data_IF_215147081815
#
_entry.id   IF_215147081815
#
_cell.length_a   1.000
_cell.length_b   1.000
_cell.length_c   1.000
_cell.angle_alpha   90.00
_cell.angle_beta   90.00
_cell.angle_gamma   90.00
#
_symmetry.space_group_name_H-M   'P 1'
#
loop_
_entity.id
_entity.type
_entity.pdbx_description
1 polymer ?
#
# COMPACT_ATOMS: atom_id res chain seq x y z
N UNK A 1 -13.48 -0.54 -13.19
CA UNK A 1 -14.48 -1.89 -12.04
C UNK A 1 -12.99 -2.27 -11.16
N UNK A 2 -12.02 -1.26 -10.78
CA UNK A 2 -11.08 -1.30 -10.09
C UNK A 2 -11.50 -1.30 -8.67
N UNK A 3 -12.10 0.09 -8.84
CA UNK A 3 -12.52 0.96 -7.48
C UNK A 3 -13.55 -0.17 -6.57
N UNK A 4 -14.83 -0.92 -6.97
CA UNK A 4 -15.59 -1.61 -6.83
C UNK A 4 -14.92 -2.81 -6.15
N UNK A 5 -13.93 -3.71 -6.63
CA UNK A 5 -13.29 -4.65 -6.03
C UNK A 5 -12.39 -4.81 -5.43
N UNK A 6 -11.46 -3.38 -5.33
CA UNK A 6 -10.24 -2.64 -3.94
C UNK A 6 -11.02 -2.20 -2.67
N UNK A 7 -12.67 -1.61 -3.16
CA UNK A 7 -13.12 -1.15 -2.45
C UNK A 7 -13.64 -2.03 -1.18
N UNK A 8 -13.69 -3.20 -1.17
CA UNK A 8 -14.62 -4.19 -0.51
C UNK A 8 -13.47 -4.94 0.35
N UNK A 9 -12.30 -4.33 0.06
CA UNK A 9 -10.56 -5.54 0.66
C UNK A 9 -10.49 -4.32 2.05
N UNK A 10 -9.99 -4.69 2.79
CA UNK A 10 -9.18 -3.72 4.17
C UNK A 10 -8.09 -3.31 3.64
N UNK A 11 -7.90 -1.82 4.19
CA UNK A 11 -6.89 -1.35 3.87
C UNK A 11 -5.55 -2.32 3.97
N UNK A 12 -5.20 -3.05 4.89
CA UNK A 12 -4.47 -3.58 5.91
C UNK A 12 -3.86 -5.02 4.48
N UNK A 13 -5.39 -5.50 4.03
CA UNK A 13 -5.26 -6.54 2.97
C UNK A 13 -5.02 -6.42 1.78
N UNK A 14 -5.03 -5.11 1.29
CA UNK A 14 -4.89 -4.23 0.13
C UNK A 14 -3.19 -3.82 0.29
N UNK A 15 -2.96 -3.38 1.39
CA UNK A 15 -1.78 -2.76 0.66
C UNK A 15 -0.75 -4.35 1.32
N UNK A 16 -1.23 -5.54 1.82
CA UNK A 16 -0.38 -7.03 1.94
C UNK A 16 -0.51 -7.57 0.44
N UNK A 17 -1.04 -7.12 -0.48
CA UNK A 17 -1.10 -7.70 -1.74
C UNK A 17 -0.07 -7.55 -2.44
N UNK A 18 0.57 -8.50 -3.11
CA UNK A 18 1.47 -8.71 -4.15
C UNK A 18 1.23 -8.36 -5.46
N UNK A 19 2.02 -8.09 -6.42
CA UNK A 19 1.42 -7.32 -8.10
C UNK A 19 0.79 -8.60 -8.45
N UNK A 20 1.42 -9.51 -8.16
CA UNK A 20 0.20 -10.63 -8.43
C UNK A 20 -0.76 -11.43 -8.37
N UNK A 21 -0.88 -10.93 -6.97
CA UNK A 21 -2.93 -11.26 -6.31
C UNK A 21 -3.38 -9.57 -7.55
N UNK A 22 -2.96 -8.76 -7.36
CA UNK A 22 -3.88 -7.06 -8.11
C UNK A 22 -3.75 -7.16 -9.42
N UNK A 23 -3.23 -8.32 -10.14
CA UNK A 23 -3.00 -8.72 -11.61
C UNK A 23 -4.08 -9.72 -11.75
N UNK A 24 -4.03 -10.87 -10.48
CA UNK A 24 -5.32 -11.52 -10.55
C UNK A 24 -7.01 -10.78 -10.30
N UNK A 25 -6.67 -9.83 -9.73
CA UNK A 25 -7.98 -9.27 -9.46
C UNK A 25 -8.14 -8.04 -10.93
N UNK A 26 -6.87 -7.63 -11.05
CA UNK A 26 -7.40 -6.40 -12.34
C UNK A 26 -6.01 -6.97 -13.15
N UNK A 27 -6.47 -7.40 -14.53
CA UNK A 27 -5.37 -8.03 -15.30
C UNK A 27 -4.18 -6.97 -15.74
N UNK A 28 -5.32 -5.73 -16.24
CA UNK A 28 -4.97 -4.24 -17.29
C UNK A 28 -4.27 -3.22 -16.67
N UNK A 29 -4.72 -3.21 -15.46
CA UNK A 29 -4.41 -2.44 -13.95
C UNK A 29 -3.61 -2.42 -13.13
N UNK A 30 -3.66 -3.44 -12.44
CA UNK A 30 -3.16 -4.30 -11.46
C UNK A 30 -1.90 -3.75 -10.89
N UNK A 31 -0.78 -3.59 -12.60
CA UNK A 31 0.91 -2.74 -12.31
C UNK A 31 0.57 -1.42 -11.97
N UNK A 32 -0.81 -0.63 -12.30
CA UNK A 32 -0.56 0.78 -11.91
C UNK A 32 -0.95 0.92 -10.39
N UNK A 33 -1.76 -0.05 -10.83
CA UNK A 33 -2.59 -0.03 -9.02
C UNK A 33 -1.61 -0.44 -8.09
N UNK A 34 -0.50 -1.67 -8.21
CA UNK A 34 0.83 -1.99 -7.18
C UNK A 34 1.90 -0.96 -7.49
N UNK A 35 1.54 -0.13 -8.35
CA UNK A 35 2.99 0.95 -8.35
C UNK A 35 2.20 2.59 -7.49
N UNK A 36 1.34 2.45 -6.83
CA UNK A 36 0.32 3.77 -6.41
C UNK A 36 0.30 2.88 -5.15
N UNK A 37 -0.08 1.92 -4.72
CA UNK A 37 0.41 1.28 -3.59
C UNK A 37 1.55 1.49 -2.88
N UNK A 38 2.75 0.76 -4.11
CA UNK A 38 3.99 1.19 -3.69
C UNK A 38 4.22 2.86 -2.82
N UNK A 39 4.07 3.54 -3.71
CA UNK A 39 4.12 4.69 -2.92
C UNK A 39 3.47 5.37 -1.42
N UNK A 40 2.60 4.72 -0.88
CA UNK A 40 1.92 4.29 -0.19
C UNK A 40 2.68 3.76 1.18
N UNK A 41 3.05 2.91 0.64
CA UNK A 41 3.38 1.62 2.04
C UNK A 41 4.66 2.54 2.16
N UNK A 42 5.80 3.02 1.13
CA UNK A 42 6.91 3.91 1.52
C UNK A 42 6.49 4.91 2.71
N UNK A 43 5.52 5.65 1.93
CA UNK A 43 4.89 7.34 3.21
C UNK A 43 4.70 6.29 4.92
N UNK A 44 4.13 5.08 4.69
CA UNK A 44 3.67 4.56 5.96
C UNK A 44 4.68 4.05 6.64
N UNK A 45 5.76 3.53 6.07
CA UNK A 45 7.20 3.01 6.42
C UNK A 45 7.52 4.12 7.24
N UNK A 46 8.13 5.27 6.47
CA UNK A 46 8.23 6.59 7.04
C UNK A 46 7.94 7.40 7.95
N UNK A 47 6.80 7.33 7.68
CA UNK A 47 6.08 7.17 9.30
C UNK A 47 5.67 6.73 10.35
N UNK A 48 6.16 5.57 10.48
CA UNK A 48 5.99 4.56 11.06
C UNK A 48 7.50 4.85 12.19
N UNK A 49 8.43 5.44 11.25
CA UNK A 49 9.87 5.37 11.49
C UNK A 49 9.82 6.81 12.38
N UNK A 50 9.04 7.55 12.00
CA UNK A 50 9.00 9.00 12.07
C UNK A 50 8.59 9.28 13.95
N UNK A 51 8.70 8.42 14.55
CA UNK A 51 7.48 7.66 15.87
C UNK A 51 9.13 7.27 16.56
N UNK A 52 10.33 7.19 15.99
CA UNK A 52 11.57 6.83 17.07
C UNK A 52 12.73 7.75 17.14
N UNK A 53 12.51 9.21 16.28
CA UNK A 53 13.48 10.31 16.17
C UNK A 53 13.52 11.07 17.36
N UNK A 54 12.81 11.46 18.74
CA UNK A 54 12.62 12.56 18.97
C UNK A 54 12.85 12.42 20.65
N UNK A 55 13.68 11.19 21.08
CA UNK A 55 14.06 11.01 22.64
C UNK A 55 15.44 11.34 22.35
N UNK A 56 16.15 11.98 21.83
CA UNK A 56 17.63 12.28 22.23
C UNK A 56 18.34 13.65 22.50
N UNK A 57 18.04 14.80 22.90
CA UNK A 57 18.76 15.94 23.00
C UNK A 57 18.67 16.51 24.42
N UNK A 58 18.96 15.61 25.49
CA UNK A 58 19.04 16.30 27.07
C UNK A 58 20.77 17.35 26.74
#
# INVERSE_FOLDING_TARGET
MTVRTLGALNGTLLLGMVRDELRAVCPEEGGRVFFQLQAVRSAQALASESGYGQYNGR
#
